data_IF_799776244164
#
_entry.id   IF_799776244164
#
_cell.length_a   1.000
_cell.length_b   1.000
_cell.length_c   1.000
_cell.angle_alpha   90.00
_cell.angle_beta   90.00
_cell.angle_gamma   90.00
#
_symmetry.space_group_name_H-M   'P 1'
#
loop_
_entity.id
_entity.type
_entity.pdbx_description
1 polymer ?
#
# COMPACT_ATOMS: atom_id res chain seq x y z
N UNK A 1 3.68 42.44 -39.40
CA UNK A 1 4.13 43.06 -39.57
C UNK A 1 3.98 44.28 -38.52
N UNK A 2 4.76 44.40 -37.62
CA UNK A 2 4.69 45.75 -36.36
C UNK A 2 4.17 46.88 -37.09
N UNK A 3 3.18 47.89 -35.59
CA UNK A 3 2.93 49.44 -36.58
C UNK A 3 4.05 49.97 -36.68
N UNK A 4 5.40 49.76 -36.29
CA UNK A 4 6.57 50.65 -36.57
C UNK A 4 7.39 50.34 -37.93
N UNK A 5 7.39 49.43 -37.89
CA UNK A 5 7.73 48.45 -39.32
C UNK A 5 7.09 49.04 -40.44
N UNK A 6 5.92 48.90 -40.38
CA UNK A 6 4.95 49.46 -41.38
C UNK A 6 4.77 50.78 -41.40
N UNK A 7 5.12 51.50 -40.62
CA UNK A 7 5.23 53.41 -40.48
C UNK A 7 6.62 53.68 -41.20
N UNK A 8 7.62 53.12 -40.56
CA UNK A 8 9.66 52.95 -41.49
C UNK A 8 9.04 52.56 -43.15
N UNK A 9 8.75 51.45 -43.42
CA UNK A 9 8.34 51.66 -45.24
C UNK A 9 7.43 52.54 -45.65
N UNK A 10 6.46 52.85 -45.18
CA UNK A 10 5.62 54.03 -45.55
C UNK A 10 6.50 55.52 -45.99
N UNK A 11 7.23 55.70 -44.97
CA UNK A 11 8.15 56.56 -45.17
C UNK A 11 9.03 56.79 -45.82
N UNK A 12 9.60 54.94 -46.17
CA UNK A 12 10.97 55.29 -47.25
C UNK A 12 10.04 55.13 -48.70
N UNK A 13 9.04 54.98 -48.75
CA UNK A 13 8.47 54.50 -50.06
C UNK A 13 7.69 56.20 -50.57
N UNK A 14 7.79 56.82 -49.37
CA UNK A 14 6.74 58.23 -49.74
C UNK A 14 8.30 59.54 -49.95
N UNK A 15 9.46 58.92 -50.25
CA UNK A 15 10.92 59.89 -50.33
C UNK A 15 11.02 59.19 -51.50
N UNK A 16 10.90 57.89 -52.44
CA UNK A 16 11.60 57.57 -53.62
C UNK A 16 10.26 57.72 -55.01
N UNK A 17 8.67 57.80 -54.40
CA UNK A 17 8.03 57.34 -55.84
C UNK A 17 7.31 59.08 -55.77
N UNK A 18 7.46 59.69 -54.98
CA UNK A 18 6.59 61.36 -54.98
C UNK A 18 5.09 61.07 -53.98
N UNK A 19 5.12 62.07 -53.81
CA UNK A 19 3.90 62.20 -52.89
C UNK A 19 2.30 61.64 -53.48
N UNK A 20 2.46 61.47 -54.47
CA UNK A 20 1.47 61.18 -55.33
C UNK A 20 0.85 60.28 -55.44
N UNK A 21 1.79 59.24 -55.70
CA UNK A 21 1.25 57.56 -55.43
C UNK A 21 1.52 56.86 -54.09
N UNK A 22 2.00 57.43 -53.62
CA UNK A 22 2.10 56.93 -51.90
C UNK A 22 0.56 56.79 -51.27
N UNK A 23 -0.11 58.17 -51.35
CA UNK A 23 -1.59 58.13 -51.02
C UNK A 23 -2.70 57.05 -51.80
N UNK A 24 -2.18 56.50 -52.41
CA UNK A 24 -3.13 55.56 -53.26
C UNK A 24 -2.55 54.35 -52.48
N UNK A 25 -1.66 53.94 -52.46
CA UNK A 25 -1.04 52.57 -52.00
C UNK A 25 -1.34 52.29 -50.14
N UNK A 26 -1.01 53.83 -49.39
CA UNK A 26 -1.69 53.64 -48.04
C UNK A 26 -2.74 53.30 -47.99
N UNK A 27 -3.91 53.23 -48.72
CA UNK A 27 -5.30 52.90 -48.11
C UNK A 27 -5.39 51.10 -48.97
N UNK A 28 -4.39 50.84 -48.54
CA UNK A 28 -4.49 49.33 -48.47
C UNK A 28 -5.69 49.13 -46.58
N UNK A 29 -6.18 48.92 -47.11
CA UNK A 29 -7.46 48.52 -46.62
C UNK A 29 -7.37 48.63 -45.00
N UNK A 30 -7.53 49.85 -44.33
CA UNK A 30 -8.13 49.75 -43.14
C UNK A 30 -9.41 48.80 -43.09
N UNK A 31 -9.28 47.51 -42.75
CA UNK A 31 -10.29 46.92 -42.27
C UNK A 31 -11.13 47.21 -41.24
N UNK A 32 -12.07 47.47 -41.71
CA UNK A 32 -13.17 48.37 -40.70
C UNK A 32 -13.87 47.31 -39.35
N UNK A 33 -14.21 48.03 -38.44
CA UNK A 33 -14.51 47.62 -37.62
C UNK A 33 -15.56 46.18 -37.81
N UNK A 34 -16.46 46.27 -38.99
CA UNK A 34 -17.18 45.29 -39.27
C UNK A 34 -16.84 44.23 -40.20
N UNK A 35 -15.87 44.17 -40.86
CA UNK A 35 -15.12 43.29 -41.56
C UNK A 35 -14.24 42.77 -40.60
N UNK A 36 -13.88 43.41 -40.19
CA UNK A 36 -12.97 42.51 -38.50
C UNK A 36 -13.95 41.42 -37.99
N UNK A 37 -14.94 42.07 -37.34
CA UNK A 37 -15.95 41.63 -36.53
C UNK A 37 -16.64 40.38 -37.79
N UNK A 38 -17.08 40.36 -38.85
CA UNK A 38 -17.46 39.30 -39.88
C UNK A 38 -16.17 38.21 -40.05
N UNK A 39 -15.34 38.77 -40.28
CA UNK A 39 -14.18 37.69 -40.71
C UNK A 39 -14.23 36.69 -39.12
N UNK A 40 -13.84 37.31 -38.27
CA UNK A 40 -14.09 36.33 -37.00
C UNK A 40 -15.18 35.80 -36.79
N UNK A 41 -16.80 36.13 -37.20
CA UNK A 41 -17.95 35.11 -37.39
C UNK A 41 -17.71 34.06 -38.88
N UNK A 42 -16.82 34.51 -39.84
CA UNK A 42 -16.64 33.59 -40.68
C UNK A 42 -15.75 32.39 -40.34
N UNK A 43 -14.89 32.90 -39.40
CA UNK A 43 -13.66 31.84 -38.93
C UNK A 43 -14.43 31.38 -37.66
N UNK A 44 -15.40 31.57 -36.95
CA UNK A 44 -16.12 30.69 -36.37
C UNK A 44 -17.14 29.30 -37.15
N UNK A 45 -18.06 29.92 -38.15
CA UNK A 45 -18.61 29.01 -38.48
C UNK A 45 -17.61 27.62 -39.61
N UNK A 46 -16.80 27.95 -40.37
CA UNK A 46 -15.83 27.38 -40.56
C UNK A 46 -15.10 26.43 -39.48
N UNK A 47 -14.50 26.80 -38.44
CA UNK A 47 -14.14 25.80 -37.05
C UNK A 47 -14.88 26.52 -35.75
N UNK A 48 -16.23 25.85 -35.24
CA UNK A 48 -16.80 26.38 -33.91
C UNK A 48 -16.14 26.00 -32.90
N UNK A 49 -14.78 25.89 -32.53
CA UNK A 49 -13.93 26.26 -31.76
C UNK A 49 -14.60 27.29 -30.27
N UNK A 50 -14.37 26.92 -29.19
CA UNK A 50 -14.78 27.88 -28.30
C UNK A 50 -13.95 29.15 -28.69
N UNK A 51 -12.85 29.08 -28.49
CA UNK A 51 -12.01 30.41 -28.42
C UNK A 51 -12.31 31.07 -30.27
N UNK A 52 -12.83 30.61 -31.13
CA UNK A 52 -13.09 30.97 -32.18
C UNK A 52 -14.78 31.75 -32.16
N UNK A 53 -15.36 31.09 -31.46
CA UNK A 53 -17.19 32.23 -30.85
C UNK A 53 -16.34 32.86 -30.51
N UNK A 54 -15.45 32.63 -29.00
CA UNK A 54 -15.44 33.53 -27.86
C UNK A 54 -14.88 35.38 -28.82
N UNK A 55 -14.02 34.68 -30.14
CA UNK A 55 -13.26 35.81 -30.89
C UNK A 55 -14.66 36.76 -31.57
N UNK A 56 -15.42 35.52 -32.28
CA UNK A 56 -16.72 36.32 -33.11
C UNK A 56 -17.56 37.13 -32.00
N UNK A 57 -17.67 36.55 -31.07
CA UNK A 57 -18.71 37.13 -29.61
C UNK A 57 -18.17 38.84 -29.59
N UNK A 58 -16.82 38.84 -29.17
CA UNK A 58 -16.08 40.06 -28.55
C UNK A 58 -16.01 41.30 -29.90
N UNK A 59 -15.45 40.31 -31.36
CA UNK A 59 -15.34 41.33 -32.45
C UNK A 59 -16.98 41.54 -33.02
N UNK A 60 -18.14 41.25 -33.20
CA UNK A 60 -19.14 41.77 -32.83
C UNK A 60 -19.84 42.71 -32.12
N UNK A 61 -19.46 42.32 -30.68
CA UNK A 61 -20.07 43.19 -29.33
C UNK A 61 -19.12 44.67 -29.82
N UNK A 62 -17.57 44.62 -30.14
CA UNK A 62 -17.40 45.68 -30.33
C UNK A 62 -17.81 46.63 -31.64
N UNK A 63 -18.84 46.45 -32.45
CA UNK A 63 -19.52 47.01 -33.08
C UNK A 63 -20.28 48.36 -32.75
N UNK A 64 -20.21 49.45 -32.96
CA UNK A 64 -22.04 49.90 -32.78
C UNK A 64 -23.21 49.49 -33.17
N UNK A 65 -24.14 49.91 -31.60
CA UNK A 65 -25.38 49.24 -32.57
C UNK A 65 -25.69 49.54 -33.74
N UNK A 66 -26.68 48.37 -34.15
CA UNK A 66 -27.74 49.05 -35.77
C UNK A 66 -27.53 47.40 -36.37
N UNK A 67 -28.46 47.72 -37.71
CA UNK A 67 -28.92 46.56 -38.29
C UNK A 67 -27.53 45.78 -38.47
N UNK A 68 -26.21 45.88 -38.93
CA UNK A 68 -25.10 45.47 -39.12
C UNK A 68 -24.45 44.21 -37.69
N UNK A 69 -24.73 44.63 -36.60
CA UNK A 69 -24.44 44.07 -34.97
C UNK A 69 -25.20 43.24 -34.74
N UNK A 70 -26.31 43.49 -35.44
CA UNK A 70 -27.85 42.28 -35.18
C UNK A 70 -27.70 41.21 -35.95
N UNK A 71 -27.58 41.34 -37.31
CA UNK A 71 -27.34 40.25 -38.09
C UNK A 71 -26.35 39.07 -37.89
N UNK A 72 -24.69 40.09 -37.69
CA UNK A 72 -23.61 39.02 -37.40
C UNK A 72 -24.03 38.69 -35.76
N UNK A 73 -24.52 39.09 -34.76
CA UNK A 73 -25.05 38.45 -33.58
C UNK A 73 -25.75 37.14 -33.97
N UNK A 74 -26.62 37.07 -34.67
CA UNK A 74 -27.51 36.30 -34.69
C UNK A 74 -27.46 35.09 -35.21
N UNK A 75 -25.83 35.30 -36.28
CA UNK A 75 -25.02 34.31 -36.70
C UNK A 75 -24.18 33.52 -35.89
N UNK A 76 -23.41 34.43 -34.69
CA UNK A 76 -22.81 33.94 -33.59
C UNK A 76 -24.04 33.02 -33.13
N UNK A 77 -24.52 33.28 -32.48
CA UNK A 77 -25.65 32.57 -32.00
C UNK A 77 -26.32 31.32 -32.06
N UNK A 78 -26.47 31.51 -33.74
CA UNK A 78 -26.63 30.37 -34.22
C UNK A 78 -25.40 28.98 -34.32
N UNK A 79 -24.94 29.56 -34.69
CA UNK A 79 -23.59 28.52 -34.46
C UNK A 79 -23.04 28.12 -33.14
N UNK A 80 -23.26 28.88 -31.83
CA UNK A 80 -23.05 28.66 -30.79
C UNK A 80 -24.03 27.76 -30.21
N UNK A 81 -25.30 27.69 -30.30
CA UNK A 81 -26.53 27.14 -29.78
C UNK A 81 -26.37 25.49 -29.62
N UNK A 82 -25.73 24.87 -30.81
CA UNK A 82 -25.20 23.14 -31.07
C UNK A 82 -24.48 22.97 -29.89
N UNK A 83 -23.67 23.79 -29.71
CA UNK A 83 -22.42 23.27 -28.70
C UNK A 83 -22.84 23.67 -27.00
N UNK A 84 -23.94 24.56 -27.34
CA UNK A 84 -24.59 24.75 -25.77
C UNK A 84 -25.53 23.57 -24.93
N UNK A 85 -25.94 23.10 -26.29
CA UNK A 85 -26.94 22.23 -26.21
C UNK A 85 -25.92 20.86 -25.91
N UNK A 86 -24.72 20.85 -26.62
CA UNK A 86 -24.48 19.14 -26.39
C UNK A 86 -23.33 19.26 -24.88
N UNK A 87 -23.30 20.71 -24.05
CA UNK A 87 -22.61 20.57 -22.80
C UNK A 87 -24.17 20.36 -21.93
N UNK A 88 -24.62 21.11 -21.90
CA UNK A 88 -26.49 20.74 -21.28
C UNK A 88 -26.29 19.34 -21.65
N UNK A 89 -26.54 18.73 -22.50
CA UNK A 89 -26.68 16.91 -22.84
C UNK A 89 -25.84 16.53 -21.78
N UNK A 90 -24.58 16.99 -22.22
CA UNK A 90 -23.35 15.87 -21.10
C UNK A 90 -23.89 16.26 -19.48
N UNK A 91 -24.17 17.36 -19.29
CA UNK A 91 -24.70 17.59 -17.87
C UNK A 91 -25.49 16.80 -17.23
N UNK A 92 -26.54 16.70 -17.99
CA UNK A 92 -27.84 15.93 -18.01
C UNK A 92 -27.63 14.57 -18.02
N UNK A 93 -26.75 13.81 -19.11
CA UNK A 93 -26.06 12.22 -18.50
C UNK A 93 -25.31 12.38 -17.20
N UNK A 94 -24.73 13.42 -16.92
CA UNK A 94 -23.72 13.03 -15.50
C UNK A 94 -24.56 13.80 -14.67
N UNK A 95 -26.19 13.88 -14.43
CA UNK A 95 -27.03 14.18 -13.19
C UNK A 95 -27.65 12.65 -13.53
N UNK A 96 -27.79 12.16 -14.39
CA UNK A 96 -28.71 10.80 -14.69
C UNK A 96 -27.81 9.32 -14.04
N UNK A 97 -26.32 9.56 -14.38
CA UNK A 97 -25.76 8.18 -14.29
C UNK A 97 -25.33 8.17 -12.58
N UNK A 98 -24.86 9.41 -12.34
CA UNK A 98 -24.72 9.98 -10.75
C UNK A 98 -22.56 9.13 -10.62
N UNK A 99 -22.44 8.91 -11.72
CA UNK A 99 -20.42 7.90 -11.38
C UNK A 99 -20.12 10.12 -11.68
N UNK A 100 -18.83 9.58 -10.83
CA UNK A 100 -17.31 10.65 -10.79
C UNK A 100 -16.84 10.70 -12.10
N UNK A 101 -16.69 9.62 -13.17
CA UNK A 101 -16.65 9.97 -14.67
C UNK A 101 -17.27 10.66 -15.44
N UNK A 102 -18.48 10.68 -15.19
CA UNK A 102 -19.66 11.51 -16.08
C UNK A 102 -19.56 12.83 -15.77
N UNK A 103 -19.22 12.93 -14.07
CA UNK A 103 -19.30 14.72 -13.46
C UNK A 103 -18.07 15.08 -14.15
N UNK A 104 -17.01 14.54 -13.91
CA UNK A 104 -15.69 15.23 -14.68
C UNK A 104 -15.80 15.70 -16.05
N UNK A 105 -15.91 14.77 -16.98
CA UNK A 105 -16.80 14.76 -17.91
C UNK A 105 -17.30 16.25 -18.44
N UNK A 106 -18.22 15.78 -17.56
CA UNK A 106 -19.48 17.52 -17.69
C UNK A 106 -18.74 19.17 -17.25
N UNK A 107 -17.52 18.78 -15.55
CA UNK A 107 -17.14 20.23 -15.25
C UNK A 107 -15.85 20.91 -16.61
N UNK A 108 -15.21 19.59 -17.30
CA UNK A 108 -14.12 20.46 -18.12
C UNK A 108 -15.16 21.12 -19.56
N UNK A 109 -16.18 20.16 -19.84
CA UNK A 109 -17.38 20.96 -20.93
C UNK A 109 -17.76 22.17 -20.47
N UNK A 110 -18.37 22.10 -18.79
CA UNK A 110 -18.86 23.63 -18.53
C UNK A 110 -17.38 24.82 -18.05
N UNK A 111 -16.58 24.21 -17.88
CA UNK A 111 -15.07 25.62 -17.60
C UNK A 111 -14.59 26.13 -19.13
N UNK A 112 -14.58 25.14 -20.51
CA UNK A 112 -14.95 25.15 -21.64
C UNK A 112 -15.97 26.48 -21.91
N UNK A 113 -17.05 26.75 -21.28
CA UNK A 113 -18.39 27.54 -21.55
C UNK A 113 -17.98 28.41 -20.73
N UNK A 114 -17.65 28.35 -19.82
CA UNK A 114 -17.20 29.73 -18.46
C UNK A 114 -16.66 30.53 -18.72
N UNK A 115 -15.44 30.59 -20.20
CA UNK A 115 -14.88 31.80 -20.93
C UNK A 115 -15.34 31.96 -21.24
N UNK A 116 -16.86 31.83 -22.25
CA UNK A 116 -17.22 32.85 -23.08
C UNK A 116 -18.32 33.75 -22.64
N UNK A 117 -18.42 33.16 -21.73
CA UNK A 117 -19.76 34.51 -20.82
C UNK A 117 -19.82 35.52 -19.52
N UNK A 118 -18.31 35.92 -20.13
CA UNK A 118 -17.83 37.22 -19.34
C UNK A 118 -18.55 38.07 -18.89
N UNK A 119 -19.45 38.60 -19.24
CA UNK A 119 -20.25 39.57 -18.48
C UNK A 119 -21.16 39.71 -17.88
N UNK A 120 -22.08 38.69 -17.52
CA UNK A 120 -23.05 38.31 -16.46
C UNK A 120 -22.42 37.68 -15.41
N UNK A 121 -21.84 36.72 -15.60
CA UNK A 121 -20.67 36.26 -14.64
C UNK A 121 -19.84 36.67 -13.45
N UNK A 122 -19.47 37.77 -14.12
CA UNK A 122 -18.48 39.16 -13.24
C UNK A 122 -19.28 39.60 -11.87
N UNK A 123 -20.52 39.19 -11.27
CA UNK A 123 -21.07 39.59 -10.22
C UNK A 123 -21.19 38.39 -9.52
N UNK A 124 -20.97 37.26 -10.37
CA UNK A 124 -20.76 35.74 -9.71
C UNK A 124 -19.68 34.97 -9.53
N UNK A 125 -18.58 35.24 -10.19
CA UNK A 125 -17.33 35.19 -10.43
C UNK A 125 -16.27 35.24 -9.15
N UNK A 126 -16.14 36.73 -8.79
CA UNK A 126 -14.90 37.10 -7.83
C UNK A 126 -15.01 36.79 -6.33
N UNK A 127 -16.47 36.23 -5.97
CA UNK A 127 -16.48 35.25 -5.08
C UNK A 127 -16.40 34.45 -5.08
N UNK A 128 -16.81 33.15 -5.90
CA UNK A 128 -17.02 32.07 -6.29
C UNK A 128 -15.24 31.61 -6.86
N UNK A 129 -14.55 32.59 -7.32
CA UNK A 129 -13.61 32.00 -8.13
C UNK A 129 -12.32 31.39 -6.67
N UNK A 130 -12.22 31.59 -5.55
CA UNK A 130 -11.52 31.25 -4.64
C UNK A 130 -12.20 30.16 -4.01
N UNK A 131 -13.58 30.19 -3.32
CA UNK A 131 -13.85 29.78 -2.72
C UNK A 131 -14.45 27.67 -3.50
N UNK A 132 -15.16 28.15 -4.95
CA UNK A 132 -15.21 27.27 -5.94
C UNK A 132 -14.12 26.81 -6.32
N UNK A 133 -12.61 26.89 -6.38
CA UNK A 133 -11.73 26.33 -6.25
C UNK A 133 -11.09 25.30 -5.22
N UNK A 134 -11.22 26.42 -4.01
CA UNK A 134 -10.66 25.39 -2.75
C UNK A 134 -11.66 24.28 -2.44
N UNK A 135 -12.99 24.40 -2.81
CA UNK A 135 -14.25 23.43 -2.97
C UNK A 135 -13.22 22.53 -3.83
N UNK A 136 -13.15 22.87 -5.03
CA UNK A 136 -12.47 21.92 -5.97
C UNK A 136 -11.42 21.56 -5.54
N UNK A 137 -10.81 21.92 -5.67
CA UNK A 137 -9.44 20.91 -4.90
C UNK A 137 -9.51 20.41 -3.48
N UNK A 138 -10.60 20.56 -3.00
CA UNK A 138 -10.10 20.08 -1.39
C UNK A 138 -11.03 18.90 -1.03
N UNK A 139 -12.25 19.16 -2.15
CA UNK A 139 -13.51 18.27 -1.75
C UNK A 139 -13.21 17.22 -2.71
N UNK A 140 -13.15 17.87 -4.15
CA UNK A 140 -13.57 16.99 -5.48
C UNK A 140 -12.09 15.83 -5.28
N UNK A 141 -10.74 16.50 -5.40
CA UNK A 141 -9.48 15.87 -5.24
C UNK A 141 -9.72 14.96 -4.87
N UNK A 142 -9.70 15.28 -3.43
CA UNK A 142 -9.43 14.36 -2.18
C UNK A 142 -10.81 13.35 -2.40
N UNK A 143 -11.54 13.37 -2.76
CA UNK A 143 -12.86 12.02 -3.33
C UNK A 143 -12.41 11.62 -4.23
N UNK A 144 -11.81 12.17 -5.38
CA UNK A 144 -11.38 11.25 -6.14
C UNK A 144 -10.03 10.50 -6.34
N UNK A 145 -9.10 10.76 -4.80
CA UNK A 145 -8.09 10.14 -4.75
C UNK A 145 -8.44 9.45 -4.03
N UNK A 146 -9.23 9.31 -3.15
CA UNK A 146 -10.15 8.12 -2.49
C UNK A 146 -10.66 7.48 -3.16
N UNK A 147 -11.82 7.32 -4.19
CA UNK A 147 -12.14 6.67 -5.08
C UNK A 147 -11.16 6.16 -5.65
N UNK A 148 -9.89 6.41 -6.26
CA UNK A 148 -8.67 5.32 -7.22
C UNK A 148 -7.77 5.12 -6.33
N UNK A 149 -7.74 4.58 -5.04
CA UNK A 149 -6.96 4.17 -4.01
C UNK A 149 -5.76 5.12 -3.98
N UNK A 150 -5.65 6.22 -4.32
CA UNK A 150 -4.76 6.99 -4.77
C UNK A 150 -4.10 7.76 -3.17
N UNK A 151 -5.42 7.55 -2.25
CA UNK A 151 -5.40 8.38 -0.98
C UNK A 151 -6.12 7.51 0.05
N UNK A 152 -5.51 6.79 1.35
CA UNK A 152 -6.28 6.37 2.27
C UNK A 152 -7.32 7.12 2.87
N UNK A 153 -8.59 6.17 3.12
CA UNK A 153 -9.64 6.74 3.97
C UNK A 153 -9.36 6.93 5.40
N UNK A 154 -9.39 8.11 6.18
CA UNK A 154 -9.52 8.30 7.01
C UNK A 154 -10.63 9.24 7.54
N UNK A 155 -11.26 9.38 8.47
CA UNK A 155 -12.39 9.95 9.76
C UNK A 155 -12.06 11.58 9.86
N UNK A 156 -10.44 11.37 9.71
CA UNK A 156 -10.18 12.99 9.70
C UNK A 156 -10.47 14.22 8.58
N UNK A 157 -10.22 13.31 7.27
CA UNK A 157 -10.57 13.69 6.28
C UNK A 157 -11.83 13.77 6.13
N UNK A 158 -12.73 13.24 5.86
CA UNK A 158 -14.10 12.59 6.18
C UNK A 158 -14.66 13.46 6.63
N UNK A 159 -14.09 14.19 8.24
CA UNK A 159 -14.78 15.05 8.77
C UNK A 159 -14.26 16.72 8.57
N UNK A 160 -13.30 16.67 7.80
CA UNK A 160 -12.98 18.00 7.10
C UNK A 160 -13.75 18.05 5.86
N UNK A 161 -13.90 16.95 5.36
CA UNK A 161 -14.83 17.57 3.56
C UNK A 161 -16.09 17.73 4.18
N UNK A 162 -17.05 17.25 5.48
CA UNK A 162 -18.31 17.42 6.08
C UNK A 162 -18.27 19.20 6.37
N UNK A 163 -17.16 19.32 7.11
CA UNK A 163 -17.23 20.95 7.57
C UNK A 163 -17.42 21.56 5.90
N UNK A 164 -16.30 21.40 5.36
CA UNK A 164 -16.59 22.51 4.41
C UNK A 164 -17.83 21.98 3.48
N UNK A 165 -18.66 20.81 3.11
CA UNK A 165 -19.87 20.77 2.72
C UNK A 165 -21.35 21.65 3.60
N UNK A 166 -21.12 21.70 4.68
CA UNK A 166 -22.11 22.12 5.62
C UNK A 166 -21.68 23.87 5.47
N UNK A 167 -20.40 24.43 5.59
CA UNK A 167 -20.13 25.85 5.36
C UNK A 167 -20.97 26.48 3.72
N UNK A 168 -21.10 25.45 3.05
CA UNK A 168 -21.53 26.28 1.24
C UNK A 168 -23.44 25.82 1.44
N UNK A 169 -23.23 25.05 3.01
CA UNK A 169 -25.18 25.04 2.70
C UNK A 169 -25.95 26.14 3.60
N UNK A 170 -24.92 26.87 3.97
CA UNK A 170 -25.44 27.85 4.90
C UNK A 170 -24.95 29.61 3.88
N UNK A 171 -23.94 29.40 2.75
CA UNK A 171 -24.55 30.57 1.93
C UNK A 171 -25.47 30.33 0.58
N UNK A 172 -26.99 30.30 1.21
CA UNK A 172 -27.82 29.34 0.16
C UNK A 172 -28.60 30.85 -0.71
N UNK A 173 -27.89 30.85 -1.63
CA UNK A 173 -28.89 32.08 -2.45
C UNK A 173 -29.16 31.25 -3.91
N UNK A 174 -28.66 30.21 -4.53
CA UNK A 174 -28.50 29.61 -6.08
C UNK A 174 -28.96 27.96 -5.73
N UNK A 175 -29.90 27.66 -6.27
CA UNK A 175 -30.38 26.26 -6.56
C UNK A 175 -29.65 25.43 -6.97
N UNK A 176 -28.90 25.75 -8.00
CA UNK A 176 -28.12 25.06 -8.38
C UNK A 176 -26.45 24.03 -7.59
N UNK A 177 -26.09 25.00 -6.71
CA UNK A 177 -25.24 24.78 -5.65
C UNK A 177 -25.98 24.00 -4.64
N UNK A 178 -26.83 24.23 -4.30
CA UNK A 178 -27.56 23.28 -3.34
C UNK A 178 -27.83 21.68 -3.93
N UNK A 179 -27.90 21.75 -5.24
CA UNK A 179 -27.87 20.23 -5.73
C UNK A 179 -26.43 19.61 -5.68
N UNK A 180 -25.71 20.51 -5.85
CA UNK A 180 -24.30 19.77 -5.79
C UNK A 180 -23.63 19.79 -4.45
N UNK A 181 -23.94 20.37 -3.54
CA UNK A 181 -23.94 19.96 -2.18
C UNK A 181 -24.57 18.73 -1.74
N UNK A 182 -25.47 18.48 -1.99
CA UNK A 182 -26.64 17.13 -2.04
C UNK A 182 -25.90 16.12 -2.34
N UNK A 183 -25.44 15.84 -3.83
CA UNK A 183 -24.78 15.00 -4.50
C UNK A 183 -23.26 14.36 -4.09
N UNK A 184 -22.97 15.73 -3.51
CA UNK A 184 -21.65 15.20 -2.57
C UNK A 184 -21.43 15.17 -1.32
N UNK A 185 -22.73 15.51 -0.48
CA UNK A 185 -22.98 14.68 0.62
C UNK A 185 -22.99 13.28 0.88
N UNK A 186 -24.43 12.50 -0.44
CA UNK A 186 -24.66 11.61 -0.02
C UNK A 186 -23.17 10.61 -0.94
N UNK A 187 -21.92 11.26 -1.47
CA UNK A 187 -20.48 10.63 -1.66
C UNK A 187 -20.00 10.45 -0.60
N UNK A 188 -20.29 11.58 0.18
CA UNK A 188 -19.16 11.55 1.69
C UNK A 188 -20.21 10.15 2.53
N UNK A 189 -21.17 10.36 2.67
CA UNK A 189 -22.23 9.01 2.90
C UNK A 189 -21.58 8.07 2.68
N UNK A 190 -21.48 7.56 1.50
CA UNK A 190 -21.15 5.71 0.51
C UNK A 190 -19.51 6.13 1.44
N UNK A 191 -18.43 6.82 1.23
CA UNK A 191 -17.16 6.62 1.36
C UNK A 191 -17.31 6.53 3.02
N UNK A 192 -17.78 6.94 3.92
CA UNK A 192 -18.09 7.16 5.20
C UNK A 192 -18.63 5.32 5.43
N UNK A 193 -19.55 5.31 5.18
CA UNK A 193 -20.27 3.74 4.74
C UNK A 193 -18.83 2.33 4.53
N UNK A 194 -18.79 2.79 3.43
CA UNK A 194 -17.18 1.70 2.95
C UNK A 194 -16.24 1.39 3.65
N UNK A 195 -15.58 2.86 4.52
CA UNK A 195 -14.87 2.38 5.72
C UNK A 195 -15.59 1.85 6.87
N UNK A 196 -16.29 2.78 7.18
CA UNK A 196 -17.10 1.18 8.16
C UNK A 196 -17.09 -0.31 7.88
N UNK A 197 -17.16 -0.68 6.74
CA UNK A 197 -17.75 -1.84 6.20
C UNK A 197 -16.09 -2.51 5.71
N UNK A 198 -15.41 -1.79 5.75
CA UNK A 198 -13.82 -2.06 5.54
C UNK A 198 -13.34 -2.82 7.13
N UNK A 199 -13.34 -1.46 8.10
CA UNK A 199 -12.84 -1.78 9.07
C UNK A 199 -13.47 -3.32 9.97
N UNK A 200 -14.92 -2.91 9.03
CA UNK A 200 -15.88 -4.74 9.84
C UNK A 200 -15.35 -6.05 9.18
N UNK A 201 -15.21 -5.83 7.72
CA UNK A 201 -14.53 -6.75 7.03
C UNK A 201 -13.24 -7.29 7.34
N UNK A 202 -12.22 -6.30 8.45
CA UNK A 202 -10.80 -6.44 8.76
C UNK A 202 -10.94 -7.47 10.28
N UNK A 203 -12.03 -6.47 11.17
CA UNK A 203 -11.93 -7.37 12.52
C UNK A 203 -12.71 -8.95 12.10
N UNK A 204 -13.55 -9.27 11.18
CA UNK A 204 -14.16 -11.07 11.18
C UNK A 204 -13.29 -11.27 10.63
N UNK A 205 -12.14 -10.79 9.79
CA UNK A 205 -10.92 -11.29 9.07
C UNK A 205 -9.65 -11.91 10.23
N UNK A 206 -9.58 -10.86 10.77
CA UNK A 206 -8.87 -11.44 12.03
C UNK A 206 -8.34 -12.74 12.88
N UNK A 207 -7.43 -13.45 12.55
CA UNK A 207 -6.69 -14.26 13.24
C UNK A 207 -6.14 -14.01 14.20
N UNK A 208 -5.00 -12.96 14.64
CA UNK A 208 -4.10 -13.02 15.83
C UNK A 208 -4.40 -11.55 16.58
N UNK A 209 -4.09 -11.50 17.14
CA UNK A 209 -4.10 -10.21 18.35
C UNK A 209 -3.79 -8.70 17.96
N UNK A 210 -2.34 -9.35 17.00
CA UNK A 210 -1.87 -8.12 15.98
C UNK A 210 -2.91 -7.29 15.09
N UNK A 211 -3.27 -8.79 13.99
CA UNK A 211 -4.28 -8.31 13.10
C UNK A 211 -5.72 -7.03 13.72
N UNK A 212 -6.25 -8.07 14.72
CA UNK A 212 -7.06 -7.07 15.54
C UNK A 212 -7.03 -5.81 16.06
N UNK A 213 -5.92 -5.74 16.34
CA UNK A 213 -5.05 -4.51 17.11
C UNK A 213 -5.06 -3.44 15.96
N UNK A 214 -4.80 -3.66 14.31
CA UNK A 214 -4.96 -2.94 13.60
C UNK A 214 -5.95 -2.25 13.50
N UNK A 215 -6.98 -3.21 13.35
CA UNK A 215 -8.91 -3.13 13.23
C UNK A 215 -9.08 -2.35 14.05
N UNK A 216 -8.65 -2.50 15.00
CA UNK A 216 -9.08 -1.31 16.46
C UNK A 216 -8.19 -0.26 16.46
N UNK A 217 -7.15 0.19 15.60
CA UNK A 217 -6.74 1.37 15.48
C UNK A 217 -7.91 2.14 14.52
N UNK A 218 -8.18 1.56 12.93
CA UNK A 218 -8.92 2.02 12.59
C UNK A 218 -10.53 2.66 12.99
N UNK A 219 -11.13 1.30 14.05
CA UNK A 219 -12.35 1.66 14.97
C UNK A 219 -12.43 2.93 16.01
N UNK A 220 -11.31 3.21 16.32
CA UNK A 220 -11.00 4.85 16.95
C UNK A 220 -10.86 5.46 16.30
N UNK A 221 -10.06 5.39 15.43
CA UNK A 221 -10.37 6.88 13.88
C UNK A 221 -11.71 6.77 13.59
N UNK A 222 -12.65 5.88 13.51
CA UNK A 222 -14.14 5.79 13.47
C UNK A 222 -15.06 6.54 14.40
N UNK A 223 -14.15 6.81 15.33
CA UNK A 223 -15.04 7.41 16.64
C UNK A 223 -14.82 8.52 16.99
N UNK A 224 -14.18 9.22 16.39
CA UNK A 224 -13.84 10.77 15.83
C UNK A 224 -15.14 11.18 15.16
N UNK A 225 -15.66 10.81 14.19
CA UNK A 225 -17.01 11.42 13.60
C UNK A 225 -17.73 12.04 14.86
N UNK A 226 -18.43 13.48 13.98
CA UNK A 226 -19.33 14.29 14.66
C UNK A 226 -20.66 13.71 14.61
N UNK A 227 -21.12 12.58 13.83
CA UNK A 227 -22.59 12.33 13.60
C UNK A 227 -22.70 10.98 14.73
N UNK A 228 -23.50 11.94 15.75
CA UNK A 228 -23.81 10.81 16.82
C UNK A 228 -24.36 9.73 16.94
N UNK A 229 -25.46 9.61 15.86
CA UNK A 229 -26.27 8.26 15.65
C UNK A 229 -25.23 7.51 15.18
N UNK A 230 -24.65 7.61 13.71
CA UNK A 230 -23.64 7.06 13.29
C UNK A 230 -22.75 6.50 14.12
N UNK A 231 -21.92 7.18 14.70
CA UNK A 231 -21.05 6.65 15.71
C UNK A 231 -22.22 5.91 16.76
N UNK A 232 -22.62 6.50 16.95
CA UNK A 232 -23.35 4.97 17.94
C UNK A 232 -23.77 3.82 17.22
N UNK A 233 -24.19 4.16 16.21
CA UNK A 233 -24.16 2.58 15.28
C UNK A 233 -23.09 1.77 14.84
N UNK A 234 -22.16 2.74 14.56
CA UNK A 234 -20.73 1.99 14.56
C UNK A 234 -20.07 1.83 15.93
N UNK A 235 -20.37 2.20 17.08
CA UNK A 235 -20.17 1.41 18.14
C UNK A 235 -20.95 -0.01 18.61
N UNK A 236 -22.07 0.39 18.43
CA UNK A 236 -23.40 -1.31 18.45
C UNK A 236 -22.76 -2.45 17.50
N UNK A 237 -22.37 -2.22 16.16
CA UNK A 237 -22.00 -3.28 15.10
C UNK A 237 -20.26 -3.33 15.24
N UNK A 238 -19.60 -2.47 14.98
CA UNK A 238 -17.97 -2.64 15.13
C UNK A 238 -17.63 -3.55 16.51
N UNK A 239 -17.97 -2.41 17.42
CA UNK A 239 -17.43 -2.75 18.80
C UNK A 239 -18.01 -3.98 19.20
N UNK A 240 -18.95 -4.05 18.85
CA UNK A 240 -19.47 -5.61 19.02
C UNK A 240 -19.06 -6.94 18.57
N UNK A 241 -18.22 -6.25 17.22
CA UNK A 241 -17.72 -7.56 16.42
C UNK A 241 -16.60 -7.49 17.02
N UNK A 242 -15.99 -6.64 17.33
CA UNK A 242 -14.00 -6.51 18.18
C UNK A 242 -14.57 -7.05 19.09
N UNK A 243 -15.55 -7.29 20.20
CA UNK A 243 -15.63 -7.45 21.38
C UNK A 243 -15.93 -9.49 21.41
N UNK A 244 -16.69 -9.60 20.54
CA UNK A 244 -17.00 -11.07 19.96
C UNK A 244 -15.66 -11.51 19.09
N UNK A 245 -15.07 -10.52 18.74
CA UNK A 245 -13.22 -11.70 18.17
C UNK A 245 -12.67 -11.49 19.46
N UNK A 246 -12.44 -10.36 19.50
CA UNK A 246 -11.25 -10.31 21.49
C UNK A 246 -11.75 -12.01 22.14
N UNK A 247 -13.40 -12.40 22.50
CA UNK A 247 -13.40 -13.53 23.18
C UNK A 247 -12.90 -14.65 22.21
N UNK A 248 -13.18 -14.37 21.10
CA UNK A 248 -12.53 -15.40 20.36
C UNK A 248 -11.17 -15.82 20.74
N UNK A 249 -10.43 -14.88 20.00
CA UNK A 249 -8.94 -14.78 20.55
C UNK A 249 -7.96 -14.92 21.83
N UNK A 250 -9.10 -14.80 22.44
CA UNK A 250 -8.73 -15.27 24.14
C UNK A 250 -8.49 -16.50 24.43
N UNK A 251 -9.27 -17.48 23.52
CA UNK A 251 -9.50 -18.90 23.88
C UNK A 251 -7.77 -19.19 23.47
N UNK A 252 -7.39 -19.91 24.36
CA UNK A 252 -5.88 -20.91 24.26
C UNK A 252 -6.21 -21.58 23.05
N UNK A 253 -5.24 -21.74 21.82
CA UNK A 253 -5.51 -22.41 20.76
C UNK A 253 -3.95 -22.46 20.05
N UNK A 254 -3.62 -23.75 19.59
CA UNK A 254 -2.75 -23.62 18.37
C UNK A 254 -2.46 -22.54 17.15
N UNK A 255 -2.00 -21.51 16.53
CA UNK A 255 -2.16 -20.93 15.51
C UNK A 255 -1.19 -21.70 13.98
N UNK A 256 -0.31 -22.05 14.45
CA UNK A 256 0.11 -22.86 12.98
C UNK A 256 0.87 -24.08 13.64
N UNK A 257 1.43 -24.87 12.83
CA UNK A 257 2.32 -25.90 12.81
C UNK A 257 2.60 -26.33 11.42
N UNK A 258 4.20 -26.01 11.57
CA UNK A 258 4.60 -25.73 9.84
C UNK A 258 6.18 -26.30 10.31
N UNK A 259 6.41 -27.38 9.15
CA UNK A 259 7.84 -27.78 9.17
C UNK A 259 8.87 -26.77 8.92
N UNK A 260 10.00 -26.89 9.47
CA UNK A 260 11.20 -26.03 9.21
C UNK A 260 11.93 -26.92 7.75
N UNK A 261 12.13 -28.45 8.41
CA UNK A 261 13.35 -29.06 7.45
C UNK A 261 12.80 -30.28 8.08
N UNK A 262 13.62 -31.58 7.69
CA UNK A 262 13.25 -32.96 7.68
C UNK A 262 12.93 -33.12 9.30
N UNK A 263 14.12 -32.56 10.17
CA UNK A 263 14.38 -32.63 11.43
C UNK A 263 13.35 -31.48 12.59
N UNK A 264 12.82 -30.54 12.40
CA UNK A 264 12.11 -29.37 12.92
C UNK A 264 10.59 -29.31 12.57
N UNK A 265 9.90 -28.64 13.74
CA UNK A 265 8.99 -28.81 13.50
C UNK A 265 8.24 -27.30 14.25
N UNK A 266 7.84 -26.25 13.73
CA UNK A 266 7.40 -24.91 14.73
C UNK A 266 6.75 -25.59 14.92
N UNK A 267 5.83 -25.05 16.00
CA UNK A 267 4.35 -24.47 16.52
C UNK A 267 4.18 -23.60 17.27
N UNK A 268 3.33 -22.84 16.82
CA UNK A 268 3.16 -21.53 17.60
C UNK A 268 1.43 -21.64 17.66
N UNK A 269 1.56 -21.40 19.48
CA UNK A 269 0.36 -20.98 20.01
C UNK A 269 0.01 -19.37 20.26
N UNK A 270 -1.58 -19.12 20.09
CA UNK A 270 -1.92 -17.50 20.55
C UNK A 270 -1.54 -16.95 21.63
N UNK A 271 -1.27 -17.84 22.82
CA UNK A 271 -0.97 -17.48 24.39
C UNK A 271 0.41 -18.13 24.66
N UNK A 272 0.85 -17.53 25.69
CA UNK A 272 2.02 -18.34 26.46
C UNK A 272 1.88 -19.66 27.40
N UNK A 273 2.42 -20.53 26.57
CA UNK A 273 2.58 -21.83 27.30
C UNK A 273 3.43 -22.71 28.62
N UNK A 274 2.73 -23.22 28.86
CA UNK A 274 3.38 -23.87 30.39
C UNK A 274 4.56 -25.02 29.42
N UNK A 275 6.00 -24.77 29.73
CA UNK A 275 7.01 -25.89 29.53
C UNK A 275 6.73 -26.96 29.79
N UNK A 276 5.97 -27.18 31.53
CA UNK A 276 6.40 -28.49 32.09
C UNK A 276 4.68 -29.34 31.13
N UNK A 277 4.16 -28.58 30.91
CA UNK A 277 3.08 -29.40 29.33
C UNK A 277 3.40 -29.83 28.31
N UNK A 278 4.70 -29.21 27.54
CA UNK A 278 5.14 -29.35 26.48
C UNK A 278 5.95 -30.17 25.82
N UNK A 279 7.38 -30.23 27.46
CA UNK A 279 8.58 -30.52 27.48
C UNK A 279 8.21 -30.92 29.08
N UNK A 280 9.22 -32.30 28.75
CA UNK A 280 9.77 -32.98 30.05
C UNK A 280 11.01 -32.49 31.02
N UNK A 281 11.27 -32.29 31.97
CA UNK A 281 12.19 -31.88 32.71
C UNK A 281 13.44 -32.40 32.35
N UNK A 282 13.37 -34.03 32.02
CA UNK A 282 14.96 -34.87 31.81
C UNK A 282 14.68 -34.86 30.63
N UNK A 283 15.69 -34.19 29.73
CA UNK A 283 16.20 -34.39 28.64
C UNK A 283 15.64 -33.70 27.26
N UNK A 284 14.69 -33.05 27.41
CA UNK A 284 13.78 -31.30 27.13
C UNK A 284 13.21 -32.68 26.19
N UNK A 285 12.55 -33.57 26.87
CA UNK A 285 11.33 -34.62 25.36
C UNK A 285 9.96 -34.10 25.90
N UNK A 286 9.42 -33.90 24.45
CA UNK A 286 7.82 -33.55 24.03
C UNK A 286 7.17 -34.36 24.92
N UNK A 287 5.99 -33.57 24.92
CA UNK A 287 5.11 -34.06 26.35
C UNK A 287 3.20 -34.17 25.27
N UNK A 288 2.84 -34.50 25.86
CA UNK A 288 0.85 -33.85 25.34
C UNK A 288 0.69 -33.50 23.68
N UNK A 289 1.85 -33.81 22.76
CA UNK A 289 2.20 -33.34 21.42
C UNK A 289 2.40 -35.09 20.83
N UNK A 290 1.80 -35.26 19.42
CA UNK A 290 1.76 -36.34 18.80
C UNK A 290 2.26 -36.21 17.54
N UNK A 291 3.26 -36.91 16.54
CA UNK A 291 3.24 -36.68 15.03
C UNK A 291 2.71 -38.36 14.54
N UNK A 292 1.87 -38.38 13.63
CA UNK A 292 1.50 -39.55 12.99
C UNK A 292 1.99 -39.20 11.30
N UNK A 293 2.84 -40.16 10.88
CA UNK A 293 2.63 -40.70 9.13
C UNK A 293 1.59 -40.54 9.08
N UNK A 294 1.14 -40.17 7.74
CA UNK A 294 -0.84 -40.15 6.99
C UNK A 294 -0.82 -41.46 6.34
N UNK A 295 0.47 -42.00 5.91
CA UNK A 295 0.50 -42.87 4.74
C UNK A 295 0.94 -43.70 4.99
N UNK A 296 1.49 -44.20 6.20
CA UNK A 296 2.45 -45.42 6.77
C UNK A 296 1.75 -45.99 8.04
N UNK A 297 1.79 -46.94 8.11
CA UNK A 297 1.02 -48.10 9.25
C UNK A 297 2.01 -48.08 10.91
N UNK A 298 3.69 -47.91 9.80
CA UNK A 298 4.88 -47.79 11.25
C UNK A 298 4.38 -46.46 11.76
N UNK A 299 4.27 -45.62 13.00
CA UNK A 299 5.34 -45.05 13.38
C UNK A 299 6.98 -44.86 13.04
N UNK A 300 7.12 -43.65 11.57
CA UNK A 300 8.98 -43.38 11.68
C UNK A 300 9.01 -42.53 12.88
N UNK A 301 8.07 -41.69 13.10
CA UNK A 301 9.17 -40.91 14.10
C UNK A 301 7.74 -40.98 15.63
N UNK A 302 9.05 -40.71 16.43
CA UNK A 302 8.52 -41.46 18.19
C UNK A 302 8.11 -39.96 18.62
N UNK A 303 7.13 -39.32 18.84
CA UNK A 303 7.20 -37.86 19.86
C UNK A 303 7.92 -37.94 21.24
N UNK A 304 7.82 -38.93 21.75
CA UNK A 304 8.51 -39.38 22.58
C UNK A 304 9.65 -39.40 22.76
N UNK A 305 10.66 -39.33 21.56
CA UNK A 305 11.95 -39.40 21.26
C UNK A 305 12.06 -37.66 20.90
N UNK A 306 11.47 -36.82 20.44
CA UNK A 306 11.44 -35.71 19.95
C UNK A 306 12.07 -34.78 21.44
N UNK A 307 12.72 -33.71 20.99
CA UNK A 307 13.05 -32.78 21.98
C UNK A 307 12.35 -31.16 21.75
N UNK A 308 11.89 -30.42 22.24
CA UNK A 308 11.49 -29.33 22.03
C UNK A 308 12.04 -28.51 22.86
N UNK A 309 12.10 -27.24 22.21
CA UNK A 309 12.23 -25.57 22.96
C UNK A 309 11.49 -24.57 22.78
N UNK A 310 11.21 -24.16 23.59
CA UNK A 310 10.25 -23.09 23.44
C UNK A 310 10.97 -21.75 23.20
N UNK A 311 10.40 -20.87 22.55
CA UNK A 311 10.81 -19.13 22.44
C UNK A 311 10.53 -18.70 23.99
N UNK A 312 11.16 -17.53 24.34
CA UNK A 312 11.37 -16.74 25.47
C UNK A 312 10.34 -16.38 25.60
N UNK A 313 9.03 -15.58 24.55
CA UNK A 313 7.39 -15.19 25.02
C UNK A 313 6.59 -16.71 25.34
N UNK A 314 7.40 -17.59 25.05
CA UNK A 314 6.68 -18.98 25.35
C UNK A 314 5.30 -19.68 24.61
N UNK A 315 5.70 -18.73 23.42
CA UNK A 315 4.23 -18.79 22.50
C UNK A 315 5.22 -19.76 21.11
N UNK A 316 6.39 -20.29 20.93
CA UNK A 316 7.05 -20.68 20.06
C UNK A 316 7.01 -22.10 20.51
N UNK A 317 7.08 -22.98 19.89
CA UNK A 317 7.85 -24.28 20.19
C UNK A 317 8.56 -24.81 18.94
N UNK A 318 9.83 -25.77 19.06
CA UNK A 318 10.86 -25.45 18.24
C UNK A 318 10.61 -27.41 18.49
N UNK A 319 10.50 -28.18 17.74
CA UNK A 319 10.35 -29.40 18.06
C UNK A 319 11.72 -29.87 17.19
N UNK A 320 12.80 -30.67 17.94
CA UNK A 320 13.76 -31.55 17.18
C UNK A 320 13.67 -32.65 17.16
N UNK A 321 13.36 -33.62 15.70
CA UNK A 321 13.89 -34.87 15.98
C UNK A 321 15.14 -35.50 16.66
N UNK A 322 14.84 -36.74 17.17
CA UNK A 322 15.90 -37.41 17.74
C UNK A 322 16.38 -38.48 16.66
N UNK A 323 17.91 -39.03 17.06
CA UNK A 323 18.59 -40.20 16.09
C UNK A 323 18.22 -40.01 14.87
N UNK A 324 17.78 -41.44 13.91
CA UNK A 324 17.94 -41.58 12.48
C UNK A 324 16.60 -41.01 11.80
N UNK A 325 14.96 -40.22 12.76
CA UNK A 325 14.08 -39.76 12.77
C UNK A 325 13.60 -39.00 11.98
N UNK A 326 12.88 -38.74 11.31
CA UNK A 326 13.08 -37.53 10.08
C UNK A 326 11.36 -37.61 9.65
N UNK A 327 11.32 -36.44 9.56
CA UNK A 327 9.74 -36.02 9.12
C UNK A 327 10.05 -36.02 7.45
N UNK A 328 9.31 -37.19 6.96
CA UNK A 328 9.45 -37.45 4.87
C UNK A 328 7.91 -37.69 4.91
N UNK A 329 7.22 -36.74 3.91
CA UNK A 329 6.19 -37.27 3.66
C UNK A 329 4.97 -36.44 4.45
N UNK A 330 3.84 -36.90 4.29
CA UNK A 330 2.38 -36.05 5.35
C UNK A 330 2.11 -36.72 6.24
N UNK A 331 2.68 -35.79 7.36
CA UNK A 331 2.08 -35.85 9.20
C UNK A 331 0.95 -35.21 9.41
N UNK A 332 0.34 -35.77 10.58
CA UNK A 332 -0.52 -35.08 11.23
C UNK A 332 -0.26 -35.08 12.78
N UNK A 333 0.33 -34.00 13.06
CA UNK A 333 0.34 -33.25 14.40
C UNK A 333 -1.19 -32.82 15.51
N UNK A 334 -0.97 -33.76 16.36
CA UNK A 334 -2.16 -33.78 17.30
C UNK A 334 -1.37 -32.92 18.55
N UNK A 335 -2.14 -31.58 18.75
CA UNK A 335 -2.16 -31.32 20.30
C UNK A 335 -3.08 -31.65 21.39
N UNK A 336 -3.31 -31.71 22.34
CA UNK A 336 -4.15 -32.02 23.32
C UNK A 336 -4.32 -31.37 24.06
N UNK A 337 -5.56 -31.07 24.73
CA UNK A 337 -6.02 -30.24 25.95
C UNK A 337 -5.47 -30.74 27.24
N UNK A 338 -4.62 -31.50 27.16
CA UNK A 338 -3.54 -30.99 28.42
C UNK A 338 -2.29 -30.50 28.38
N UNK A 339 -2.01 -29.77 27.09
CA UNK A 339 -1.54 -28.49 26.82
C UNK A 339 -2.04 -27.49 27.44
N UNK A 340 -1.43 -26.27 28.31
CA UNK A 340 -1.68 -25.74 28.75
C UNK A 340 -0.82 -23.87 28.76
N UNK A 341 -1.97 -22.67 29.42
CA UNK A 341 -1.20 -22.20 28.93
C UNK A 341 -0.10 -21.26 30.52
N UNK A 342 0.45 -20.32 30.95
CA UNK A 342 1.29 -19.87 31.60
C UNK A 342 0.01 -19.51 32.90
N UNK A 343 -1.04 -19.58 32.71
CA UNK A 343 -2.66 -19.31 33.47
C UNK A 343 -2.84 -20.50 33.70
N UNK A 344 -2.71 -21.84 33.69
CA UNK A 344 -2.92 -22.91 33.52
C UNK A 344 -4.50 -23.60 32.77
N UNK A 345 -4.82 -22.52 31.80
CA UNK A 345 -5.86 -22.70 30.86
C UNK A 345 -5.70 -23.85 29.88
N UNK A 346 -6.48 -25.00 29.51
CA UNK A 346 -6.00 -25.90 28.70
C UNK A 346 -6.22 -25.05 27.15
N UNK A 347 -4.85 -25.44 26.26
CA UNK A 347 -5.25 -25.28 24.99
C UNK A 347 -6.77 -26.09 24.25
N UNK A 348 -7.05 -25.38 23.46
CA UNK A 348 -8.35 -26.76 22.48
C UNK A 348 -7.65 -27.58 21.89
N UNK A 349 -8.28 -28.82 21.74
CA UNK A 349 -7.67 -29.72 20.91
C UNK A 349 -7.11 -29.24 19.18
N UNK A 350 -6.21 -29.78 18.88
CA UNK A 350 -5.92 -28.91 17.49
C UNK A 350 -5.15 -30.34 16.89
N UNK A 351 -5.99 -30.32 15.20
CA UNK A 351 -5.11 -31.48 14.39
C UNK A 351 -4.69 -30.82 13.44
N UNK A 352 -3.88 -31.07 12.69
CA UNK A 352 -3.50 -30.44 11.69
C UNK A 352 -2.58 -31.50 10.29
N UNK A 353 -3.06 -31.24 9.24
CA UNK A 353 -1.37 -32.12 8.66
C UNK A 353 -0.92 -31.17 8.08
N UNK A 354 0.69 -31.73 7.88
CA UNK A 354 1.53 -30.97 7.55
C UNK A 354 2.29 -31.99 6.37
N UNK A 355 2.68 -31.62 4.93
CA UNK A 355 3.35 -32.03 4.02
C UNK A 355 5.17 -31.67 3.89
N UNK A 356 6.06 -32.73 4.21
CA UNK A 356 7.39 -32.03 4.14
C UNK A 356 8.40 -33.24 3.27
N UNK A 357 9.12 -32.43 2.16
CA UNK A 357 9.66 -33.35 1.32
C UNK A 357 11.03 -31.98 1.38
N UNK A 358 12.21 -33.20 2.46
CA UNK A 358 13.67 -32.12 2.21
C UNK A 358 14.09 -32.66 1.22
N UNK A 359 14.60 -31.41 0.41
CA UNK A 359 15.60 -31.40 -0.82
C UNK A 359 16.42 -29.81 -0.60
N UNK A 360 16.80 -29.37 0.40
CA UNK A 360 17.78 -28.51 1.13
C UNK A 360 19.33 -29.29 1.53
N UNK A 361 20.07 -29.05 1.09
CA UNK A 361 21.12 -29.16 1.87
C UNK A 361 21.95 -28.76 2.91
N UNK A 362 22.67 -29.03 4.10
CA UNK A 362 22.89 -28.23 4.82
C UNK A 362 24.17 -26.86 4.18
N UNK A 363 23.91 -25.64 4.72
CA UNK A 363 24.69 -24.62 4.56
C UNK A 363 25.36 -24.14 6.02
N UNK A 364 26.69 -23.58 5.57
CA UNK A 364 27.30 -22.85 6.50
C UNK A 364 26.43 -21.40 6.93
N UNK A 365 26.29 -21.14 7.99
CA UNK A 365 25.80 -19.61 8.57
C UNK A 365 26.60 -18.70 9.16
N UNK A 366 27.01 -19.64 10.06
CA UNK A 366 28.49 -18.93 10.53
C UNK A 366 29.55 -19.57 11.22
N UNK A 367 30.67 -18.76 11.42
CA UNK A 367 31.86 -19.67 12.51
C UNK A 367 32.21 -18.44 13.33
N UNK A 368 32.26 -19.32 14.40
CA UNK A 368 32.10 -18.23 15.52
C UNK A 368 33.71 -19.31 16.47
N UNK A 369 34.75 -18.32 17.02
CA UNK A 369 35.45 -18.96 17.92
C UNK A 369 36.25 -17.49 18.87
N UNK A 370 36.20 -18.02 20.02
CA UNK A 370 36.57 -17.11 21.12
C UNK A 370 37.86 -17.39 21.75
N UNK A 371 38.36 -16.20 22.38
CA UNK A 371 39.39 -16.54 23.20
C UNK A 371 39.85 -15.37 24.17
N UNK A 372 40.54 -15.39 25.71
CA UNK A 372 41.18 -14.65 26.05
C UNK A 372 42.66 -14.26 26.00
N UNK A 373 43.43 -15.07 25.32
CA UNK A 373 44.91 -15.11 24.62
C UNK A 373 44.88 -14.54 23.16
N UNK A 374 45.88 -14.86 22.60
CA UNK A 374 46.22 -13.86 21.44
C UNK A 374 45.69 -15.67 20.22
N UNK A 375 45.44 -16.76 20.65
CA UNK A 375 45.11 -18.26 19.91
C UNK A 375 44.01 -18.40 20.83
N UNK A 376 42.92 -18.67 19.62
CA UNK A 376 42.12 -19.52 20.14
C UNK A 376 42.06 -21.12 19.70
N UNK A 377 41.95 -22.07 20.66
CA UNK A 377 42.08 -23.51 20.69
C UNK A 377 40.36 -24.70 19.84
N UNK A 378 39.59 -23.36 20.00
CA UNK A 378 38.18 -23.85 19.63
C UNK A 378 37.50 -23.56 18.68
N UNK A 379 36.49 -23.72 17.57
CA UNK A 379 35.53 -22.95 16.91
C UNK A 379 34.55 -23.75 16.54
N UNK A 380 33.99 -22.85 16.43
CA UNK A 380 32.18 -23.62 16.39
C UNK A 380 31.70 -22.99 14.78
N UNK A 381 31.63 -23.86 13.72
CA UNK A 381 30.79 -23.70 12.86
C UNK A 381 29.09 -24.07 13.03
N UNK A 382 28.18 -23.17 12.19
CA UNK A 382 26.94 -23.30 12.61
C UNK A 382 26.27 -23.31 11.09
N UNK A 383 25.50 -24.72 11.34
CA UNK A 383 24.76 -24.73 9.91
C UNK A 383 23.40 -24.39 9.78
N UNK A 384 22.70 -24.52 8.76
CA UNK A 384 21.35 -23.81 8.41
C UNK A 384 20.16 -24.98 8.91
N UNK A 385 21.09 -26.61 8.90
CA UNK A 385 20.36 -27.75 9.39
C UNK A 385 21.12 -28.20 10.20
N UNK A 386 20.53 -29.34 10.69
CA UNK A 386 21.19 -30.44 11.48
C UNK A 386 22.14 -31.04 10.19
N UNK A 387 23.58 -31.40 10.54
CA UNK A 387 25.23 -32.50 9.60
C UNK A 387 24.99 -33.39 10.20
N UNK A 388 24.27 -34.25 9.56
CA UNK A 388 24.85 -35.96 9.31
C UNK A 388 26.07 -36.51 9.33
N UNK A 389 27.17 -35.60 8.25
CA UNK A 389 27.93 -36.08 7.30
C UNK A 389 28.55 -34.67 7.07
N UNK A 390 29.80 -34.36 7.53
CA UNK A 390 30.99 -33.19 6.58
C UNK A 390 32.04 -33.13 6.72
N UNK A 391 33.01 -33.19 5.86
CA UNK A 391 34.49 -33.08 5.92
C UNK A 391 35.14 -31.78 6.06
N UNK A 392 35.72 -31.26 7.66
CA UNK A 392 35.59 -29.77 7.59
C UNK A 392 37.33 -29.17 7.33
N UNK A 393 37.45 -28.49 6.81
CA UNK A 393 38.91 -27.81 7.05
C UNK A 393 39.20 -26.94 7.91
N UNK A 394 39.52 -26.26 8.42
CA UNK A 394 40.18 -24.97 9.04
C UNK A 394 41.40 -24.63 8.47
N UNK A 395 41.72 -23.62 7.92
CA UNK A 395 42.90 -22.85 7.17
C UNK A 395 43.79 -24.59 6.21
N UNK A 396 43.15 -24.84 5.75
CA UNK A 396 43.47 -26.55 5.09
C UNK A 396 43.67 -27.49 5.09
N UNK A 397 43.46 -27.73 6.64
CA UNK A 397 44.01 -28.70 7.80
C UNK A 397 42.26 -29.30 8.08
N UNK A 398 42.59 -30.61 8.00
CA UNK A 398 41.18 -31.65 8.45
C UNK A 398 40.96 -31.34 10.02
N UNK A 399 40.21 -31.29 10.46
CA UNK A 399 39.84 -31.40 11.53
C UNK A 399 37.94 -32.76 11.96
N UNK A 400 38.22 -33.21 13.31
CA UNK A 400 36.92 -33.72 13.49
C UNK A 400 36.31 -32.96 14.64
N UNK A 401 35.11 -32.65 14.25
CA UNK A 401 34.61 -32.05 14.66
C UNK A 401 33.31 -32.42 16.01
N UNK A 402 32.56 -32.32 17.08
CA UNK A 402 31.97 -32.95 17.72
C UNK A 402 30.48 -32.39 17.73
N UNK A 403 29.38 -33.24 17.42
CA UNK A 403 28.33 -32.24 17.46
C UNK A 403 27.61 -32.65 16.33
N UNK A 404 27.65 -33.87 15.43
CA UNK A 404 27.15 -34.49 14.58
C UNK A 404 25.70 -34.96 14.77
N UNK A 405 24.83 -34.39 13.67
CA UNK A 405 23.53 -34.65 13.81
C UNK A 405 22.82 -33.74 14.98
N UNK A 406 23.33 -32.55 14.68
CA UNK A 406 22.92 -30.88 15.17
C UNK A 406 23.58 -29.99 14.26
N UNK A 407 23.00 -28.58 14.00
CA UNK A 407 23.36 -27.58 13.28
C UNK A 407 24.25 -26.80 14.03
N UNK A 408 25.21 -27.53 14.80
CA UNK A 408 26.61 -27.08 14.95
C UNK A 408 28.01 -27.83 15.38
N UNK A 409 28.66 -27.83 14.81
CA UNK A 409 29.71 -28.57 14.96
C UNK A 409 30.86 -27.97 15.72
N UNK A 410 31.66 -28.59 16.58
CA UNK A 410 32.51 -28.22 17.57
C UNK A 410 33.68 -28.44 17.44
N UNK A 411 35.03 -27.88 16.60
CA UNK A 411 36.28 -28.52 16.76
C UNK A 411 37.26 -27.54 18.11
N UNK A 412 38.44 -28.74 18.66
CA UNK A 412 38.99 -28.41 19.24
C UNK A 412 40.32 -28.57 18.55
N UNK A 413 41.47 -28.43 19.77
CA UNK A 413 42.75 -28.59 19.15
C UNK A 413 44.01 -27.94 17.83
N UNK A 414 43.01 -26.65 18.10
CA UNK A 414 43.17 -25.46 16.85
C UNK A 414 44.14 -24.59 17.50
N UNK A 415 44.73 -23.91 16.55
CA UNK A 415 46.09 -22.60 16.43
C UNK A 415 45.53 -21.65 16.00
N UNK A 416 44.75 -20.67 16.14
CA UNK A 416 43.82 -19.69 15.32
C UNK A 416 44.58 -18.61 16.14
N UNK A 417 45.13 -17.88 15.32
CA UNK A 417 45.43 -16.05 16.14
C UNK A 417 44.82 -15.35 15.30
N UNK A 418 44.26 -14.36 16.64
CA UNK A 418 43.54 -13.89 16.99
C UNK A 418 44.08 -12.36 15.98
N UNK A 419 45.17 -12.17 15.14
CA UNK A 419 45.27 -10.97 14.35
C UNK A 419 44.83 -11.49 12.69
N UNK A 420 44.31 -12.34 12.75
CA UNK A 420 44.56 -13.21 10.88
C UNK A 420 43.11 -13.55 10.61
N UNK A 421 43.08 -13.26 9.83
CA UNK A 421 41.81 -13.76 8.76
C UNK A 421 41.49 -15.45 8.62
N UNK A 422 40.46 -16.52 9.07
CA UNK A 422 41.02 -17.90 9.13
C UNK A 422 40.17 -18.92 7.53
N UNK A 423 40.12 -19.61 7.51
CA UNK A 423 39.22 -19.97 6.60
C UNK A 423 38.69 -21.19 6.88
N UNK A 424 37.45 -21.78 6.81
CA UNK A 424 36.54 -22.91 6.88
C UNK A 424 36.17 -23.60 5.33
N UNK A 425 36.62 -24.52 5.08
CA UNK A 425 36.38 -25.38 3.88
C UNK A 425 35.16 -26.50 4.32
N UNK A 426 34.37 -26.76 4.11
CA UNK A 426 33.06 -27.73 3.97
C UNK A 426 33.18 -28.60 3.07
N UNK A 427 33.51 -29.84 3.11
CA UNK A 427 33.37 -30.70 2.04
C UNK A 427 31.94 -31.88 2.23
N UNK A 428 31.21 -31.53 1.62
CA UNK A 428 30.26 -33.25 1.22
C UNK A 428 29.23 -32.77 2.93
N UNK A 429 28.88 -32.14 3.05
CA UNK A 429 27.99 -32.02 3.65
C UNK A 429 26.63 -32.12 3.94
N UNK A 430 26.49 -33.03 4.47
CA UNK A 430 24.77 -33.97 4.08
C UNK A 430 24.26 -34.24 5.20
N UNK A 431 22.78 -33.87 5.40
CA UNK A 431 21.92 -33.70 5.95
C UNK A 431 21.33 -35.51 6.34
N UNK A 432 19.97 -35.93 6.99
CA UNK A 432 19.72 -36.98 7.90
C UNK A 432 19.09 -37.50 6.05
N UNK A 433 18.76 -37.17 5.28
CA UNK A 433 17.91 -37.31 3.76
C UNK A 433 19.47 -37.59 2.83
N UNK A 434 20.40 -37.94 2.92
CA UNK A 434 21.10 -37.24 1.80
C UNK A 434 21.34 -36.34 0.82
N UNK A 435 20.90 -35.18 1.21
CA UNK A 435 20.94 -33.88 0.67
C UNK A 435 22.53 -33.48 0.59
N UNK A 436 22.98 -33.46 -0.51
CA UNK A 436 24.84 -32.96 -0.37
C UNK A 436 25.29 -31.54 -0.77
N UNK A 437 25.39 -30.91 -0.34
CA UNK A 437 25.91 -29.64 -0.76
C UNK A 437 28.21 -30.09 -0.87
N UNK A 438 28.23 -30.34 -2.26
CA UNK A 438 29.84 -30.74 -1.88
C UNK A 438 30.80 -30.14 -1.84
N UNK A 439 31.11 -28.96 -1.74
CA UNK A 439 32.07 -27.47 -1.01
C UNK A 439 31.24 -26.31 -0.56
N UNK A 440 31.71 -25.66 0.12
CA UNK A 440 31.50 -24.39 0.85
C UNK A 440 32.29 -24.11 1.43
N UNK A 441 33.15 -22.94 1.42
CA UNK A 441 33.88 -21.98 2.08
C UNK A 441 33.28 -20.83 2.53
N UNK A 442 33.85 -20.47 3.83
CA UNK A 442 33.92 -19.04 4.19
C UNK A 442 34.95 -18.36 5.03
N UNK A 443 35.14 -17.26 5.97
CA UNK A 443 36.43 -16.90 6.28
C UNK A 443 35.77 -15.88 7.36
N UNK A 444 36.73 -16.22 8.50
CA UNK A 444 36.06 -15.62 9.76
C UNK A 444 37.37 -15.40 10.63
N UNK A 445 36.98 -14.45 11.47
CA UNK A 445 38.22 -13.93 12.80
C UNK A 445 37.92 -14.28 13.95
N UNK A 446 39.04 -14.23 14.76
CA UNK A 446 38.37 -14.95 16.10
C UNK A 446 38.09 -14.03 16.55
N UNK A 447 37.26 -13.89 18.22
CA UNK A 447 37.13 -12.42 19.27
C UNK A 447 37.63 -13.01 19.95
N UNK A 448 38.75 -12.06 20.50
CA UNK A 448 39.26 -11.51 21.75
C UNK A 448 38.53 -10.91 22.75
N UNK A 449 38.61 -12.09 23.80
CA UNK A 449 37.82 -11.16 24.99
C UNK A 449 38.88 -10.70 26.01
N UNK A 450 38.51 -9.21 25.80
CA UNK A 450 39.84 -8.35 26.59
C UNK A 450 39.12 -7.60 27.71
N UNK A 451 37.61 -8.22 28.33
CA UNK A 451 37.30 -7.90 29.23
C UNK A 451 37.83 -8.48 30.73
N UNK A 452 38.49 -7.51 31.77
CA UNK A 452 38.90 -8.17 33.05
C UNK A 452 37.85 -8.09 33.85
N UNK A 453 37.60 -9.20 34.75
CA UNK A 453 36.48 -9.76 35.54
C UNK A 453 36.52 -8.47 36.55
N UNK A 454 35.09 -8.08 36.66
CA UNK A 454 34.75 -7.30 38.10
C UNK A 454 34.44 -7.78 38.79
N UNK A 455 35.05 -7.39 40.26
CA UNK A 455 35.32 -7.90 41.28
C UNK A 455 33.78 -7.96 42.12
#
# INVERSE_FOLDING_TARGET
MNKKTTKLMATALTATMGAGIATQLVQAAEVTPYEAALEAVITMEKDPSGANIDKAYNAVKALKAGAQKDALNKRVEAVAAPHHKAVYDIMVTARTNKDLKTIGDARKAVAGMAKIFIKDAYTWSSELDNFTIEYQKTVVDTLNAISNGKEEVKQATINKLREIIVGLELQRSNEGLLKLVLDYSATLDKVQMDYVNEVLAEVKAATTDAELAVAKAKYNDLLTMKDEALKAAVQSNVGAAIATKEAELAIPRVESAKAINAKQLEITFNKPISASTVINEVGNKIKNITFKETTSSSDVVNSTNATGALSSDKKTLIVTLDGAETFEGTYSVVVNKNVKTTANESVQDYSTTFSIQDRIAPEVVSVSAKTNTNVATTATVNFSEPVSAAVVKIDGVVYTGTGTGTSALTFSGLALDTSKTHTVEVLNASDAKGNIKALQSTTFTVTKDTVAPVA
#
